data_IF_396096673768
#
_entry.id   IF_396096673768
#
_cell.length_a   1.000
_cell.length_b   1.000
_cell.length_c   1.000
_cell.angle_alpha   90.00
_cell.angle_beta   90.00
_cell.angle_gamma   90.00
#
_symmetry.space_group_name_H-M   'P 1'
#
loop_
_entity.id
_entity.type
_entity.pdbx_description
1 polymer ?
#
# COMPACT_ATOMS: atom_id res chain seq x y z
N UNK A 1 -9.95 -18.08 6.55
CA UNK A 1 -11.18 -17.57 7.16
C UNK A 1 -11.06 -17.01 8.06
N UNK A 2 -11.19 -15.52 8.18
CA UNK A 2 -10.35 -14.93 9.05
C UNK A 2 -12.05 -14.93 10.96
N UNK A 3 -11.24 -15.77 11.35
CA UNK A 3 -12.91 -16.48 11.93
C UNK A 3 -12.48 -15.71 13.28
N UNK A 4 -10.94 -15.53 13.96
CA UNK A 4 -10.79 -14.76 15.59
C UNK A 4 -10.23 -13.86 15.34
N UNK A 5 -10.43 -13.03 16.32
CA UNK A 5 -10.14 -11.98 16.83
C UNK A 5 -8.19 -11.56 16.80
N UNK A 6 -7.88 -12.80 17.23
CA UNK A 6 -5.99 -13.20 16.99
C UNK A 6 -5.73 -13.45 15.39
N UNK A 7 -6.76 -14.24 14.69
CA UNK A 7 -5.93 -13.92 12.93
C UNK A 7 -6.54 -12.43 12.42
N UNK A 8 -7.31 -11.98 12.85
CA UNK A 8 -8.01 -10.41 12.26
C UNK A 8 -6.46 -9.38 13.10
N UNK A 9 -6.42 -9.70 14.01
CA UNK A 9 -5.29 -8.88 14.43
C UNK A 9 -3.57 -8.99 13.88
N UNK A 10 -3.61 -9.80 13.60
CA UNK A 10 -2.76 -10.81 12.63
C UNK A 10 -2.49 -10.19 11.30
N UNK A 11 -3.68 -10.51 10.96
CA UNK A 11 -3.87 -10.35 9.22
C UNK A 11 -3.80 -8.74 8.63
N UNK A 12 -4.03 -7.55 9.75
CA UNK A 12 -4.07 -6.35 10.50
C UNK A 12 -2.80 -5.44 10.10
N UNK A 13 -1.90 -6.51 10.98
CA UNK A 13 -0.60 -6.04 10.97
C UNK A 13 0.04 -6.45 9.56
N UNK A 14 -0.18 -7.45 9.24
CA UNK A 14 0.78 -7.56 7.98
C UNK A 14 0.10 -6.46 6.70
N UNK A 15 -1.06 -6.65 6.53
CA UNK A 15 -1.35 -5.43 5.74
C UNK A 15 -1.04 -4.09 6.33
N UNK A 16 -0.72 -3.25 7.12
CA UNK A 16 0.18 -2.36 8.11
C UNK A 16 0.93 -2.67 7.15
N UNK A 17 2.26 -3.70 7.28
CA UNK A 17 3.36 -3.50 7.01
C UNK A 17 3.05 -3.68 5.36
N UNK A 18 2.60 -3.96 4.80
CA UNK A 18 2.64 -3.70 3.35
C UNK A 18 1.97 -2.58 3.01
N UNK A 19 1.25 -1.86 3.24
CA UNK A 19 0.88 -0.55 3.42
C UNK A 19 2.03 0.26 3.43
N UNK A 20 3.07 -0.02 4.44
CA UNK A 20 4.28 1.00 4.70
C UNK A 20 5.54 0.34 3.94
N UNK A 21 5.33 -0.36 3.02
CA UNK A 21 6.15 -0.89 2.21
C UNK A 21 5.63 -0.10 0.31
N UNK A 22 4.75 -0.14 0.45
CA UNK A 22 4.01 0.64 -0.53
C UNK A 22 4.57 1.80 -0.81
N UNK A 23 4.42 2.90 0.83
CA UNK A 23 4.06 4.30 0.78
C UNK A 23 6.14 4.25 0.43
N UNK A 24 6.54 3.27 1.13
CA UNK A 24 8.33 4.19 1.21
C UNK A 24 8.16 3.59 -0.32
N UNK A 25 8.08 2.60 -1.40
CA UNK A 25 8.58 2.81 -2.33
C UNK A 25 7.92 3.88 -3.22
N UNK A 26 7.05 4.28 -3.02
CA UNK A 26 6.05 5.55 -3.89
C UNK A 26 7.04 6.91 -3.73
N UNK A 27 7.49 6.79 -2.36
CA UNK A 27 8.15 7.80 -1.95
C UNK A 27 9.56 8.19 -2.75
N UNK A 28 10.44 6.95 -2.85
CA UNK A 28 11.45 6.73 -3.32
C UNK A 28 11.64 7.05 -5.01
N UNK A 29 10.07 6.56 -5.42
CA UNK A 29 9.90 6.55 -6.66
C UNK A 29 9.34 8.48 -7.22
N UNK A 30 8.73 8.85 -6.27
CA UNK A 30 8.94 10.32 -6.15
C UNK A 30 9.94 10.98 -5.89
N UNK A 31 10.86 10.52 -5.40
CA UNK A 31 12.26 11.44 -5.50
C UNK A 31 13.17 10.96 -6.59
N UNK A 32 13.06 9.56 -7.29
CA UNK A 32 13.78 10.25 -8.25
C UNK A 32 13.35 9.67 -10.00
N UNK A 33 12.12 9.85 -9.97
CA UNK A 33 11.67 10.61 -11.42
C UNK A 33 11.74 11.62 -11.65
N UNK A 34 11.65 11.24 -13.35
CA UNK A 34 12.71 12.79 -13.61
C UNK A 34 11.44 13.68 -14.51
N UNK A 35 10.59 12.96 -14.84
CA UNK A 35 9.08 13.51 -15.33
C UNK A 35 8.19 14.86 -14.29
N UNK A 36 8.01 15.53 -14.18
CA UNK A 36 7.19 16.64 -13.05
C UNK A 36 6.27 15.81 -12.46
N UNK A 37 5.03 15.29 -13.34
CA UNK A 37 3.89 15.02 -13.44
C UNK A 37 3.93 13.47 -12.39
N UNK A 38 4.84 12.55 -13.17
CA UNK A 38 5.63 11.08 -12.62
C UNK A 38 5.47 11.46 -11.00
N UNK A 39 6.41 12.30 -11.00
CA UNK A 39 6.81 13.00 -9.37
C UNK A 39 5.66 13.41 -8.64
N UNK A 40 5.04 13.83 -8.69
CA UNK A 40 3.68 14.69 -8.37
C UNK A 40 2.83 13.47 -8.04
N UNK A 41 2.60 12.57 -9.01
CA UNK A 41 1.95 10.97 -8.94
C UNK A 41 2.57 10.58 -8.01
N UNK A 42 3.29 10.06 -8.08
CA UNK A 42 3.75 9.06 -6.58
C UNK A 42 4.36 9.65 -4.98
N UNK A 43 4.27 11.07 -4.99
CA UNK A 43 4.02 11.68 -3.86
C UNK A 43 2.41 11.90 -3.21
N UNK A 44 1.63 12.05 -4.44
CA UNK A 44 0.13 11.93 -4.07
C UNK A 44 0.20 10.70 -3.41
N UNK A 45 0.25 9.47 -4.23
CA UNK A 45 0.52 7.99 -3.62
C UNK A 45 0.72 7.44 -2.50
N UNK A 46 2.16 8.07 -2.37
CA UNK A 46 2.50 7.53 -1.22
C UNK A 46 1.72 8.45 0.50
N UNK A 47 1.04 9.72 -0.14
CA UNK A 47 0.37 10.38 1.17
C UNK A 47 -1.08 9.78 1.06
N UNK A 48 -1.42 9.07 0.15
CA UNK A 48 -2.32 8.24 0.68
C UNK A 48 -2.25 6.93 0.86
N UNK A 49 -1.40 5.94 0.70
CA UNK A 49 -0.84 5.00 1.71
C UNK A 49 -0.85 5.45 2.89
N UNK A 50 -0.61 6.80 3.58
CA UNK A 50 -0.51 6.80 4.99
C UNK A 50 -1.39 7.18 5.42
N UNK A 51 -2.58 7.03 4.64
CA UNK A 51 -3.79 7.37 5.51
C UNK A 51 -4.46 6.31 5.48
N UNK A 52 -3.84 4.98 4.18
CA UNK A 52 -4.89 3.67 4.62
C UNK A 52 -3.64 3.28 5.84
N UNK A 53 -2.41 3.32 6.30
CA UNK A 53 -1.71 2.78 7.44
C UNK A 53 -2.76 3.51 8.62
N UNK A 54 -3.33 4.59 8.98
CA UNK A 54 -4.03 4.84 9.92
C UNK A 54 -5.36 4.47 10.22
N UNK A 55 -5.91 3.99 8.92
CA UNK A 55 -7.21 3.28 8.72
C UNK A 55 -6.89 1.76 9.48
N UNK A 56 -5.72 1.37 8.73
CA UNK A 56 -5.81 -0.32 9.31
C UNK A 56 -4.85 -0.14 11.13
N UNK A 57 -4.34 1.36 11.49
CA UNK A 57 -4.18 1.15 12.91
C UNK A 57 -5.63 1.34 14.00
N UNK A 58 -6.52 2.09 12.85
CA UNK A 58 -7.56 2.32 13.83
C UNK A 58 -8.53 0.91 14.12
N UNK A 59 -8.35 0.59 12.98
CA UNK A 59 -9.03 -0.88 12.67
C UNK A 59 -8.60 -1.54 14.49
N UNK A 60 -7.01 -1.97 14.38
CA UNK A 60 -6.74 -2.33 15.14
C UNK A 60 -6.76 -2.33 16.81
N UNK A 61 -6.53 -1.06 16.69
CA UNK A 61 -6.97 -0.47 18.04
C UNK A 61 -8.17 -0.86 18.43
N UNK A 62 -9.74 -0.62 17.26
CA UNK A 62 -10.61 -0.88 17.67
C UNK A 62 -11.01 -2.57 18.16
N UNK A 63 -10.48 -3.23 17.00
CA UNK A 63 -10.51 -4.36 18.22
C UNK A 63 -9.81 -5.47 19.09
N UNK A 64 -9.04 -4.59 19.42
CA UNK A 64 -7.92 -5.14 20.70
C UNK A 64 -8.28 -4.35 21.81
N UNK A 65 -9.67 -3.33 21.74
CA UNK A 65 -10.22 -2.50 22.95
C UNK A 65 -8.77 -1.37 23.43
N UNK A 66 -8.76 -0.62 22.67
CA UNK A 66 -7.97 0.83 22.62
C UNK A 66 -6.74 0.62 23.55
N UNK A 67 -6.22 0.11 24.36
CA UNK A 67 -4.93 0.40 25.10
C UNK A 67 -4.06 0.43 25.35
N UNK A 68 -3.62 -0.49 23.48
CA UNK A 68 -2.05 -0.83 23.49
C UNK A 68 -1.35 -0.45 22.24
N UNK A 69 -1.77 0.79 22.31
CA UNK A 69 -1.05 1.62 21.39
C UNK A 69 0.45 1.62 21.38
N UNK A 70 0.92 1.43 22.20
CA UNK A 70 2.62 0.60 22.57
C UNK A 70 3.09 -0.59 21.55
N UNK A 71 1.63 -1.59 22.08
CA UNK A 71 1.99 -2.91 21.69
C UNK A 71 2.29 -3.00 20.05
N UNK A 72 1.05 -2.21 19.55
CA UNK A 72 1.35 -2.30 18.04
C UNK A 72 2.03 -1.82 16.86
N UNK A 73 2.85 -0.28 17.65
CA UNK A 73 3.95 0.39 17.43
C UNK A 73 5.11 -0.42 17.45
N UNK A 74 5.44 -0.95 18.67
CA UNK A 74 6.89 -1.69 18.79
C UNK A 74 6.75 -2.73 17.94
N UNK A 75 5.52 -3.66 18.06
CA UNK A 75 5.52 -4.96 16.27
C UNK A 75 6.06 -4.22 15.30
N UNK A 76 5.41 -2.94 14.96
CA UNK A 76 5.96 -2.80 13.45
C UNK A 76 7.32 -2.00 13.48
N UNK A 77 7.57 -2.10 14.73
CA UNK A 77 8.88 -1.26 14.65
C UNK A 77 10.02 -2.55 14.33
N UNK A 78 9.82 -3.74 14.93
CA UNK A 78 10.46 -5.05 15.16
C UNK A 78 9.77 -6.11 14.48
N UNK A 79 8.76 -5.67 13.56
CA UNK A 79 8.63 -6.51 12.47
C UNK A 79 9.69 -6.74 10.86
N UNK A 80 9.56 -7.68 9.77
CA UNK A 80 10.67 -7.84 8.87
C UNK A 80 10.66 -6.50 8.04
N UNK A 81 11.30 -6.52 7.25
CA UNK A 81 11.69 -5.20 6.34
C UNK A 81 10.30 -5.37 5.73
N UNK A 82 9.93 -4.35 5.07
CA UNK A 82 8.91 -4.09 4.62
C UNK A 82 8.76 -4.36 3.17
N UNK A 83 7.50 -4.87 2.75
CA UNK A 83 7.35 -5.20 1.47
C UNK A 83 6.26 -4.88 1.04
N UNK A 84 5.92 -4.27 -0.33
CA UNK A 84 5.11 -3.96 -1.08
C UNK A 84 3.69 -4.84 -0.79
N UNK A 85 2.72 -4.33 -1.29
CA UNK A 85 1.36 -4.81 -1.12
C UNK A 85 1.64 -5.81 -2.22
N UNK A 86 2.28 -6.15 -3.03
CA UNK A 86 2.43 -7.18 -4.01
C UNK A 86 3.48 -8.63 -3.03
N UNK A 87 3.66 -8.06 -2.20
CA UNK A 87 4.62 -9.20 -1.49
C UNK A 87 6.06 -9.20 -1.71
N UNK A 88 6.49 -8.08 -2.31
CA UNK A 88 8.01 -7.46 -2.78
C UNK A 88 8.16 -6.88 -2.33
N UNK A 89 9.63 -7.19 -1.34
CA UNK A 89 10.60 -6.31 -0.80
C UNK A 89 10.88 -5.22 -1.23
N UNK A 90 10.64 -3.83 -0.47
CA UNK A 90 11.13 -2.78 -0.96
C UNK A 90 12.50 -2.44 -1.50
N UNK A 91 13.36 -3.22 -1.00
CA UNK A 91 14.86 -3.15 -1.27
C UNK A 91 14.74 -3.71 -2.36
N UNK A 92 14.47 -4.79 -3.08
CA UNK A 92 14.29 -5.64 -4.44
C UNK A 92 13.58 -4.37 -5.32
N UNK A 93 12.79 -3.75 -5.04
CA UNK A 93 11.88 -2.26 -5.82
C UNK A 93 13.17 -1.55 -6.46
N UNK A 94 13.99 -0.87 -5.56
CA UNK A 94 14.65 0.04 -5.33
C UNK A 94 15.98 -0.45 -6.06
N UNK A 95 16.42 -1.53 -5.60
CA UNK A 95 17.72 -2.24 -6.45
C UNK A 95 17.19 -2.27 -8.07
N UNK A 96 16.14 -2.81 -8.39
CA UNK A 96 15.79 -2.71 -9.60
C UNK A 96 15.37 -1.37 -10.11
N UNK A 97 14.60 -0.50 -9.82
CA UNK A 97 15.31 1.25 -9.81
C UNK A 97 15.97 1.40 -10.80
N UNK A 98 16.83 1.37 -9.41
CA UNK A 98 18.32 1.67 -9.62
C UNK A 98 19.23 1.22 -10.81
N UNK A 99 19.03 0.14 -10.62
CA UNK A 99 19.85 -0.82 -12.38
C UNK A 99 19.35 -0.28 -13.79
N UNK A 100 17.24 0.11 -13.40
CA UNK A 100 16.88 0.60 -14.53
C UNK A 100 16.86 1.80 -14.66
N UNK A 101 17.46 2.54 -13.87
CA UNK A 101 17.48 3.92 -13.87
C UNK A 101 17.40 5.11 -14.78
N UNK A 102 17.39 4.20 -15.92
CA UNK A 102 17.37 4.78 -17.43
C UNK A 102 15.70 3.82 -17.72
N UNK A 103 15.09 3.01 -17.29
CA UNK A 103 13.66 2.55 -17.23
C UNK A 103 12.92 3.61 -16.68
N UNK A 104 12.98 4.77 -17.05
CA UNK A 104 12.27 5.48 -16.73
C UNK A 104 11.18 5.58 -16.17
N UNK A 105 10.58 6.30 -15.47
CA UNK A 105 9.09 6.95 -14.61
C UNK A 105 8.00 6.13 -15.47
N UNK A 106 7.82 5.54 -16.73
CA UNK A 106 7.15 4.25 -16.73
C UNK A 106 7.09 3.07 -16.41
N UNK A 107 8.78 2.75 -16.16
CA UNK A 107 8.65 1.51 -15.68
C UNK A 107 7.89 1.13 -14.31
N UNK A 108 8.35 2.63 -13.31
CA UNK A 108 8.14 2.51 -11.83
C UNK A 108 6.36 2.70 -12.21
N UNK A 109 5.86 3.41 -12.81
CA UNK A 109 4.16 3.34 -12.78
C UNK A 109 3.44 2.02 -13.01
N UNK A 110 4.51 1.48 -14.05
CA UNK A 110 3.57 0.00 -14.66
C UNK A 110 4.04 -0.76 -12.94
N UNK A 111 4.96 -0.90 -12.46
CA UNK A 111 5.13 -1.48 -11.84
C UNK A 111 4.03 -0.92 -10.49
N UNK A 112 3.64 0.29 -10.30
CA UNK A 112 2.83 0.65 -9.16
C UNK A 112 1.40 0.29 -9.51
N UNK A 113 1.12 0.11 -10.61
CA UNK A 113 -0.32 -0.21 -11.51
C UNK A 113 -0.34 -1.80 -10.99
N UNK A 114 1.14 -2.40 -10.61
CA UNK A 114 1.15 -4.21 -10.54
C UNK A 114 0.86 -4.05 -8.75
N UNK A 115 0.92 -3.59 -8.23
CA UNK A 115 1.26 -3.27 -6.66
C UNK A 115 -0.47 -3.18 -6.60
N UNK A 116 -1.15 -1.97 -7.11
CA UNK A 116 -2.28 -1.73 -6.73
C UNK A 116 -3.22 -2.31 -7.07
N UNK A 117 -3.09 -3.14 -7.93
CA UNK A 117 -3.78 -4.63 -8.38
C UNK A 117 -4.12 -5.49 -7.58
N UNK A 118 -3.20 -6.15 -7.24
CA UNK A 118 -2.54 -6.87 -6.09
C UNK A 118 -3.50 -6.43 -4.32
N UNK A 119 -3.30 -4.97 -4.22
CA UNK A 119 -3.74 -4.52 -3.29
C UNK A 119 -5.19 -4.68 -3.03
N UNK A 120 -5.79 -4.54 -4.38
CA UNK A 120 -7.36 -4.54 -4.41
C UNK A 120 -7.70 -5.71 -4.27
N UNK A 121 -7.34 -6.62 -4.58
CA UNK A 121 -7.44 -7.97 -4.63
C UNK A 121 -7.27 -8.81 -3.06
N UNK A 122 -6.43 -8.43 -2.79
CA UNK A 122 -5.98 -8.56 -0.90
C UNK A 122 -7.41 -7.91 -0.48
N UNK A 123 -7.49 -6.69 -0.36
CA UNK A 123 -8.80 -6.18 -0.01
C UNK A 123 -9.92 -6.20 0.08
N UNK A 124 -10.40 -7.06 -1.31
CA UNK A 124 -11.79 -7.80 -1.52
C UNK A 124 -11.80 -8.86 -0.74
N UNK A 125 -10.82 -9.70 -1.42
CA UNK A 125 -10.29 -10.94 -0.06
C UNK A 125 -10.46 -10.75 1.17
N UNK A 126 -10.60 -9.50 1.60
CA UNK A 126 -10.30 -9.64 3.38
C UNK A 126 -11.79 -9.16 3.19
N UNK A 127 -12.28 -8.52 2.79
CA UNK A 127 -13.63 -7.89 3.15
C UNK A 127 -14.42 -9.25 2.70
N UNK A 128 -14.92 -9.90 2.10
CA UNK A 128 -15.07 -11.10 1.88
C UNK A 128 -15.31 -11.87 3.35
N UNK A 129 -14.26 -12.37 3.32
CA UNK A 129 -13.74 -13.05 4.15
C UNK A 129 -14.05 -12.71 5.89
N UNK A 130 -14.05 -11.98 6.40
CA UNK A 130 -14.00 -10.73 7.41
C UNK A 130 -15.39 -11.40 8.34
N UNK A 131 -15.45 -11.68 9.71
CA UNK A 131 -16.50 -12.09 10.37
C UNK A 131 -17.17 -10.69 10.82
N UNK A 132 -16.27 -10.18 11.17
CA UNK A 132 -16.31 -8.81 11.93
C UNK A 132 -16.82 -7.88 11.38
N UNK A 133 -17.94 -7.01 11.26
CA UNK A 133 -18.82 -5.98 10.49
C UNK A 133 -17.53 -4.81 10.27
N UNK A 134 -17.11 -4.18 11.44
CA UNK A 134 -16.18 -2.85 11.21
C UNK A 134 -15.15 -3.56 10.13
N UNK A 135 -14.51 -4.72 9.87
CA UNK A 135 -13.57 -4.70 9.31
C UNK A 135 -14.06 -5.00 8.02
N UNK A 136 -14.99 -6.21 7.81
CA UNK A 136 -15.89 -5.51 6.53
C UNK A 136 -15.68 -4.18 6.14
N UNK A 137 -16.56 -3.32 6.54
CA UNK A 137 -16.00 -2.02 6.09
C UNK A 137 -15.39 -1.33 5.56
N UNK A 138 -14.12 -1.47 6.37
CA UNK A 138 -13.10 -1.11 6.13
C UNK A 138 -12.51 -1.41 5.48
N UNK A 139 -12.51 -2.98 4.99
CA UNK A 139 -11.75 -3.64 3.81
C UNK A 139 -12.22 -3.34 2.64
N UNK A 140 -13.42 -3.00 2.79
CA UNK A 140 -14.40 -2.77 1.62
C UNK A 140 -13.87 -0.91 0.89
N UNK A 141 -13.96 -0.29 2.16
CA UNK A 141 -13.47 1.10 1.75
C UNK A 141 -12.33 1.24 1.05
N UNK A 142 -10.96 -0.04 1.51
CA UNK A 142 -9.99 0.40 0.94
C UNK A 142 -9.90 -0.55 -0.30
N UNK A 143 -10.54 -1.08 -0.67
CA UNK A 143 -10.54 -1.78 -1.96
C UNK A 143 -11.30 -0.73 -2.78
N UNK A 144 -11.74 -0.15 -2.64
CA UNK A 144 -12.56 1.00 -3.43
C UNK A 144 -11.44 2.11 -3.48
N UNK A 145 -10.47 2.65 -2.96
CA UNK A 145 -9.55 3.52 -2.83
C UNK A 145 -8.74 3.29 -3.81
N UNK A 146 -7.90 1.79 -3.19
CA UNK A 146 -6.80 1.18 -4.68
C UNK A 146 -7.67 1.21 -6.23
N UNK A 147 -9.18 1.00 -6.00
CA UNK A 147 -9.08 1.08 -7.36
C UNK A 147 -9.08 2.77 -7.54
N UNK A 148 -9.64 3.68 -7.00
CA UNK A 148 -8.82 4.88 -7.48
C UNK A 148 -7.26 5.59 -7.62
N UNK A 149 -6.90 4.45 -6.49
CA UNK A 149 -5.33 4.85 -7.09
C UNK A 149 -4.81 4.62 -8.58
N UNK A 150 -5.45 2.93 -9.10
CA UNK A 150 -5.10 2.75 -10.05
C UNK A 150 -5.69 3.23 -11.23
N UNK A 151 -6.85 4.15 -11.10
CA UNK A 151 -7.13 5.14 -11.91
C UNK A 151 -6.72 6.54 -12.37
N UNK A 152 -5.93 6.56 -10.92
CA UNK A 152 -4.83 7.33 -11.14
C UNK A 152 -3.56 7.10 -11.79
N UNK A 153 -3.32 6.26 -11.51
CA UNK A 153 -1.71 5.46 -12.33
C UNK A 153 -2.27 5.60 -13.70
N UNK A 154 -3.21 5.12 -14.17
CA UNK A 154 -3.94 4.89 -15.39
C UNK A 154 -3.84 6.36 -16.24
N UNK A 155 -4.36 7.53 -15.43
CA UNK A 155 -4.07 8.75 -15.83
C UNK A 155 -2.26 9.17 -15.95
N UNK A 156 -1.49 9.31 -15.14
CA UNK A 156 -0.24 9.57 -14.97
C UNK A 156 0.26 8.61 -16.31
N UNK A 157 0.19 7.41 -16.70
CA UNK A 157 0.67 6.61 -17.64
C UNK A 157 0.02 7.39 -19.17
N UNK A 158 -1.36 7.54 -18.74
CA UNK A 158 -1.42 8.15 -20.15
C UNK A 158 -0.77 9.37 -20.57
N UNK A 159 -0.74 10.18 -19.86
CA UNK A 159 -0.05 11.60 -19.20
C UNK A 159 1.47 11.44 -20.32
N UNK A 160 2.37 10.48 -19.41
CA UNK A 160 3.31 9.81 -19.86
C UNK A 160 4.09 9.20 -21.20
N UNK A 161 2.92 8.58 -21.30
CA UNK A 161 3.02 8.46 -22.68
C UNK A 161 2.71 8.97 -23.88
N UNK A 162 2.11 10.51 -23.68
CA UNK A 162 2.22 11.60 -24.86
C UNK A 162 3.33 12.32 -24.57
N UNK A 163 3.53 12.26 -23.94
CA UNK A 163 5.12 13.14 -23.83
C UNK A 163 6.13 13.32 -24.79
N UNK A 164 6.73 14.04 -26.00
CA UNK A 164 7.93 13.91 -26.64
C UNK A 164 8.99 13.45 -26.17
#
# INVERSE_FOLDING_TARGET
MLTGKEDLLQALIEAFLMEKGTREFYADAGQKALDPEARKTFKALSAWEEKHMDYIRSLYLSVQDERDLEGFEQFSRHAAAPVTEAGIPVKDLEASLERHSFVDDMGAIIFALEIEGKAYNLYRKMSEKAVDTNAKVVFREMMEQELSHIDYLKKARTALAETP
#
